data_IF_577020921812
#
_entry.id   IF_577020921812
#
_cell.length_a   1.000
_cell.length_b   1.000
_cell.length_c   1.000
_cell.angle_alpha   90.00
_cell.angle_beta   90.00
_cell.angle_gamma   90.00
#
_symmetry.space_group_name_H-M   'P 1'
#
loop_
_entity.id
_entity.type
_entity.pdbx_description
1 polymer ?
#
# COMPACT_ATOMS: atom_id res chain seq x y z
N UNK A 1 20.47 -4.99 -8.39
CA UNK A 1 19.89 -5.83 -9.03
C UNK A 1 18.58 -4.77 -9.90
N UNK A 2 17.66 -4.94 -10.80
CA UNK A 2 16.77 -4.11 -11.32
C UNK A 2 15.45 -3.54 -10.64
N UNK A 3 15.54 -2.70 -10.24
CA UNK A 3 13.70 -2.68 -9.84
C UNK A 3 12.64 -3.15 -10.93
N UNK A 4 11.77 -4.06 -10.73
CA UNK A 4 10.38 -4.34 -10.77
C UNK A 4 9.18 -3.68 -10.54
N UNK A 5 8.59 -2.74 -11.40
CA UNK A 5 7.11 -2.13 -11.29
C UNK A 5 6.27 -3.68 -11.30
N UNK A 6 5.07 -3.13 -10.12
CA UNK A 6 4.59 -4.80 -10.27
C UNK A 6 2.95 -3.68 -9.36
N UNK A 7 1.66 -3.81 -10.13
CA UNK A 7 0.48 -3.11 -9.57
C UNK A 7 -0.28 -4.02 -9.07
N UNK A 8 -0.37 -3.64 -7.70
CA UNK A 8 -1.23 -4.39 -6.47
C UNK A 8 -3.08 -4.20 -6.53
N UNK A 9 -3.46 -5.02 -6.45
CA UNK A 9 -4.61 -4.56 -6.63
C UNK A 9 -5.91 -5.42 -5.62
N UNK A 10 -6.79 -4.81 -4.86
CA UNK A 10 -7.03 -5.42 -3.83
C UNK A 10 -8.70 -4.47 -4.06
N UNK A 11 -9.80 -5.67 -3.61
CA UNK A 11 -11.30 -5.74 -3.61
C UNK A 11 -11.90 -5.90 -2.13
N UNK A 12 -12.63 -4.90 -1.60
CA UNK A 12 -13.13 -5.05 -0.53
C UNK A 12 -14.73 -5.48 -0.52
N UNK A 13 -15.52 -6.24 0.06
CA UNK A 13 -16.84 -6.71 -0.24
C UNK A 13 -17.44 -6.57 1.34
N UNK A 14 -18.30 -5.73 1.37
CA UNK A 14 -18.94 -5.36 3.03
C UNK A 14 -20.31 -6.05 3.37
N UNK A 15 -19.69 -6.48 4.58
CA UNK A 15 -20.84 -7.83 4.92
C UNK A 15 -21.93 -7.62 6.03
N UNK A 16 -22.87 -8.35 5.48
CA UNK A 16 -23.68 -8.45 6.79
C UNK A 16 -23.63 -9.32 7.96
N UNK A 17 -23.96 -8.34 9.08
CA UNK A 17 -23.14 -9.16 10.34
C UNK A 17 -23.72 -10.39 10.78
N UNK A 18 -22.11 -10.93 11.47
CA UNK A 18 -22.04 -12.31 11.74
C UNK A 18 -21.53 -12.93 10.86
N UNK A 19 -20.85 -12.49 9.68
CA UNK A 19 -20.01 -13.90 8.50
C UNK A 19 -18.90 -13.19 8.63
N UNK A 20 -18.19 -14.70 9.05
CA UNK A 20 -16.46 -14.33 8.97
C UNK A 20 -16.38 -14.14 7.67
N UNK A 21 -15.61 -12.80 7.54
CA UNK A 21 -15.30 -12.21 6.42
C UNK A 21 -13.77 -12.92 5.74
N UNK A 22 -14.06 -13.17 4.66
CA UNK A 22 -13.20 -14.09 3.53
C UNK A 22 -12.08 -13.47 3.22
N UNK A 23 -10.17 -13.89 3.59
CA UNK A 23 -9.18 -12.74 3.35
C UNK A 23 -8.86 -14.12 2.25
N UNK A 24 -7.79 -13.23 0.99
CA UNK A 24 -7.71 -14.53 0.07
C UNK A 24 -6.73 -13.61 -0.83
N UNK A 25 -5.45 -14.05 -1.19
CA UNK A 25 -4.20 -13.65 -1.46
C UNK A 25 -3.78 -14.08 -2.60
N UNK A 26 -3.75 -13.77 -3.68
CA UNK A 26 -2.37 -14.11 -4.69
C UNK A 26 -1.84 -13.32 -5.04
N UNK A 27 -0.11 -13.84 -5.08
CA UNK A 27 0.86 -13.29 -5.41
C UNK A 27 1.57 -12.92 -3.88
N UNK A 28 1.00 -13.25 -3.05
CA UNK A 28 1.13 -11.95 -1.58
C UNK A 28 1.07 -13.38 -0.60
N UNK A 29 1.78 -12.60 1.00
CA UNK A 29 1.58 -13.67 1.86
C UNK A 29 0.18 -13.23 3.04
N UNK A 30 -0.49 -14.10 3.40
CA UNK A 30 -1.76 -14.17 3.90
C UNK A 30 -1.44 -13.47 5.57
N UNK A 31 -0.04 -13.90 6.13
CA UNK A 31 0.21 -13.15 7.27
C UNK A 31 0.59 -11.99 7.41
N UNK A 32 1.19 -11.49 5.77
CA UNK A 32 1.54 -9.55 5.87
C UNK A 32 0.22 -9.43 5.48
N UNK A 33 -0.78 -9.61 4.85
CA UNK A 33 -1.74 -9.12 4.81
C UNK A 33 -2.41 -8.68 5.93
N UNK A 34 -2.70 -10.00 6.59
CA UNK A 34 -3.68 -10.12 8.22
C UNK A 34 -3.04 -8.85 8.76
N UNK A 35 -1.38 -8.75 8.74
CA UNK A 35 -0.46 -7.23 9.79
C UNK A 35 -1.15 -6.64 9.01
N UNK A 36 -1.51 -6.08 8.23
CA UNK A 36 -1.83 -4.61 7.11
C UNK A 36 -2.63 -4.44 7.83
N UNK A 37 -3.73 -5.50 7.99
CA UNK A 37 -5.02 -4.87 7.99
C UNK A 37 -5.52 -4.56 9.02
N UNK A 38 -4.95 -5.06 10.21
CA UNK A 38 -4.73 -5.22 11.56
C UNK A 38 -4.13 -4.01 11.66
N UNK A 39 -3.28 -3.26 11.03
CA UNK A 39 -2.24 -1.71 11.43
C UNK A 39 -3.35 -0.94 10.63
N UNK A 40 -3.97 -1.03 9.45
CA UNK A 40 -5.07 -0.16 9.24
C UNK A 40 -6.27 0.33 10.53
N UNK A 41 -7.16 -1.00 10.76
CA UNK A 41 -7.62 -0.96 11.76
C UNK A 41 -7.45 -0.30 12.96
N UNK A 42 -6.63 -1.12 14.09
CA UNK A 42 -5.72 -0.17 14.85
C UNK A 42 -5.16 1.52 15.14
N UNK A 43 -4.88 1.97 13.58
CA UNK A 43 -3.67 2.76 13.31
C UNK A 43 -4.62 3.83 12.70
N UNK A 44 -5.93 3.90 12.01
CA UNK A 44 -5.96 4.38 10.75
C UNK A 44 -7.78 4.63 11.15
N UNK A 45 -8.30 3.90 12.15
CA UNK A 45 -9.35 3.93 12.24
C UNK A 45 -10.57 3.34 11.01
N UNK A 46 -9.64 2.51 10.21
CA UNK A 46 -10.56 1.40 9.54
C UNK A 46 -11.04 0.35 9.75
N UNK A 47 -12.61 0.15 10.04
CA UNK A 47 -12.83 -1.15 10.33
C UNK A 47 -12.92 -2.37 8.71
N UNK A 48 -11.98 -2.86 9.06
CA UNK A 48 -11.80 -3.97 7.61
C UNK A 48 -12.35 -5.39 8.20
N UNK A 49 -12.57 -5.30 9.94
CA UNK A 49 -13.31 -6.71 10.21
C UNK A 49 -14.06 -7.06 9.86
N UNK A 50 -15.33 -6.42 9.19
CA UNK A 50 -16.82 -6.85 8.44
C UNK A 50 -16.42 -6.67 7.32
N UNK A 51 -15.47 -6.41 6.23
CA UNK A 51 -15.02 -6.83 4.98
C UNK A 51 -14.36 -7.83 4.38
N UNK A 52 -14.49 -8.69 3.65
CA UNK A 52 -13.93 -9.57 3.03
C UNK A 52 -12.60 -8.81 1.83
N UNK A 53 -11.46 -9.58 1.89
CA UNK A 53 -10.46 -8.66 1.09
C UNK A 53 -10.25 -10.06 0.51
N UNK A 54 -10.13 -9.10 -0.96
CA UNK A 54 -9.27 -9.86 -1.95
C UNK A 54 -7.99 -8.84 -2.67
N UNK A 55 -6.74 -9.56 -2.37
CA UNK A 55 -5.60 -9.24 -2.68
C UNK A 55 -4.50 -10.17 -3.98
N UNK A 56 -4.22 -9.36 -5.30
CA UNK A 56 -3.85 -9.55 -6.46
C UNK A 56 -2.69 -8.99 -6.83
N UNK A 57 -1.74 -10.13 -6.79
CA UNK A 57 -0.61 -9.13 -7.71
C UNK A 57 -0.41 -9.47 -8.92
N UNK A 58 -0.37 -8.43 -9.59
CA UNK A 58 -0.76 -8.28 -11.00
C UNK A 58 0.85 -9.07 -11.52
N UNK A 59 0.59 -9.57 -12.99
CA UNK A 59 0.94 -9.94 -13.78
C UNK A 59 2.40 -11.78 -13.05
N UNK A 60 1.67 -12.42 -12.26
CA UNK A 60 2.08 -13.53 -12.05
C UNK A 60 3.37 -13.77 -10.95
N UNK A 61 3.67 -12.49 -10.48
CA UNK A 61 4.71 -12.15 -9.47
C UNK A 61 4.25 -12.68 -8.12
N UNK A 62 5.37 -13.36 -6.91
CA UNK A 62 5.07 -13.18 -5.59
C UNK A 62 6.04 -12.35 -4.90
N UNK A 63 5.43 -11.64 -4.06
CA UNK A 63 6.22 -10.72 -3.28
C UNK A 63 6.29 -10.53 -2.12
N UNK A 64 7.78 -10.84 -1.53
CA UNK A 64 8.25 -10.81 0.08
C UNK A 64 9.15 -9.46 -0.14
N UNK A 65 9.20 -9.06 -0.91
CA UNK A 65 10.10 -7.64 -0.33
C UNK A 65 8.84 -6.48 0.54
N UNK A 66 9.55 -6.45 1.71
CA UNK A 66 8.99 -5.19 2.76
C UNK A 66 8.49 -4.02 2.19
N UNK A 67 9.08 -3.39 0.87
CA UNK A 67 8.91 -2.09 0.20
C UNK A 67 7.38 -2.28 -0.21
N UNK A 68 7.02 -3.68 -0.62
CA UNK A 68 5.83 -3.72 -0.98
C UNK A 68 4.13 -3.20 0.02
N UNK A 69 4.85 -3.49 1.39
CA UNK A 69 3.63 -3.31 2.40
C UNK A 69 2.93 -1.68 2.20
N UNK A 70 3.36 -0.43 1.85
CA UNK A 70 2.81 0.20 1.51
C UNK A 70 2.09 0.38 0.54
N UNK A 71 2.00 -0.01 -0.64
CA UNK A 71 1.35 -0.46 -2.26
C UNK A 71 -0.01 -1.50 -1.68
N UNK A 72 0.46 -2.27 -0.71
CA UNK A 72 -0.46 -3.07 -0.52
C UNK A 72 -1.63 -2.45 0.33
N UNK A 73 -1.50 -1.47 1.56
CA UNK A 73 -1.76 -0.80 2.27
C UNK A 73 -2.70 0.29 1.61
N UNK A 74 -2.23 1.04 0.50
CA UNK A 74 -2.78 1.88 -0.08
C UNK A 74 -3.59 1.60 -0.94
N UNK A 75 -3.33 0.34 -1.53
CA UNK A 75 -5.00 -0.59 -2.61
C UNK A 75 -6.33 -0.97 -1.90
N UNK A 76 -5.89 -0.97 -0.38
CA UNK A 76 -6.60 -2.27 0.72
C UNK A 76 -7.43 -0.30 0.89
N UNK A 77 -6.75 1.08 1.03
CA UNK A 77 -7.02 2.23 1.55
C UNK A 77 -8.49 2.55 0.24
N UNK A 78 -7.84 2.72 -0.82
CA UNK A 78 -8.19 2.64 -2.32
C UNK A 78 -9.88 1.83 -2.35
N UNK A 79 -9.89 0.80 -2.47
CA UNK A 79 -10.56 -0.29 -2.28
C UNK A 79 -11.84 -0.18 -0.98
N UNK A 80 -11.24 -0.02 0.08
CA UNK A 80 -12.24 0.39 1.27
C UNK A 80 -13.24 1.72 1.00
N UNK A 81 -12.47 2.46 0.56
CA UNK A 81 -13.44 3.82 0.78
C UNK A 81 -13.53 4.78 -0.68
N UNK A 82 -13.92 3.39 -1.43
CA UNK A 82 -14.28 3.72 -2.65
C UNK A 82 -13.24 4.84 -3.53
N UNK A 83 -12.65 5.43 -3.31
CA UNK A 83 -11.03 6.56 -3.79
C UNK A 83 -10.40 5.85 -4.13
N UNK A 84 -10.03 5.90 -6.04
CA UNK A 84 -9.22 5.75 -6.97
C UNK A 84 -7.71 6.51 -6.43
N UNK A 85 -6.94 5.74 -6.52
CA UNK A 85 -5.26 6.34 -6.56
C UNK A 85 -5.04 6.85 -7.88
N UNK A 86 -3.98 8.15 -7.83
CA UNK A 86 -3.67 8.03 -9.80
C UNK A 86 -3.28 7.38 -10.08
N UNK A 87 -3.29 6.65 -11.27
CA UNK A 87 -2.60 5.87 -12.22
C UNK A 87 -1.18 6.49 -12.85
N UNK A 88 -0.47 7.83 -12.12
CA UNK A 88 0.77 7.94 -12.21
C UNK A 88 1.68 7.75 -10.62
N UNK A 89 1.29 7.46 -9.95
CA UNK A 89 2.02 6.86 -8.42
C UNK A 89 2.51 6.20 -8.67
N UNK A 90 3.70 5.38 -7.63
CA UNK A 90 4.11 4.57 -7.17
C UNK A 90 4.05 4.80 -5.71
N UNK A 91 4.00 3.66 -5.11
CA UNK A 91 4.04 3.47 -4.06
C UNK A 91 5.23 2.72 -3.00
N UNK A 92 5.83 2.70 -2.07
CA UNK A 92 6.77 1.89 -1.57
C UNK A 92 6.97 2.18 -0.36
N UNK A 93 7.28 1.46 0.55
CA UNK A 93 7.64 1.57 1.97
C UNK A 93 7.47 0.07 2.92
N UNK A 94 8.35 -0.13 3.89
CA UNK A 94 7.53 -0.95 4.59
C UNK A 94 7.01 -0.54 6.26
N UNK A 95 5.76 -1.21 6.29
CA UNK A 95 4.76 -0.98 7.69
C UNK A 95 4.76 -1.52 8.76
N UNK A 96 5.18 -0.83 9.71
CA UNK A 96 4.99 -1.49 11.12
C UNK A 96 3.82 -1.80 12.04
N UNK A 97 4.22 -2.67 12.97
CA UNK A 97 2.60 -2.78 14.04
C UNK A 97 2.47 -1.25 14.65
N UNK A 98 3.62 -0.45 14.85
CA UNK A 98 3.54 0.48 15.28
C UNK A 98 2.28 1.54 14.24
N UNK A 99 2.33 1.03 13.03
CA UNK A 99 1.51 2.26 11.90
C UNK A 99 2.45 3.18 11.36
N UNK A 100 4.00 2.78 11.70
CA UNK A 100 5.23 3.46 11.43
C UNK A 100 5.72 3.18 9.85
N UNK A 101 5.45 4.48 8.53
CA UNK A 101 5.99 3.36 7.70
C UNK A 101 7.87 3.93 7.59
N UNK A 102 8.13 2.79 7.12
CA UNK A 102 9.80 2.64 6.91
C UNK A 102 10.60 2.74 6.27
N UNK A 103 12.24 3.02 6.01
CA UNK A 103 12.41 3.33 4.55
C UNK A 103 13.21 1.56 4.34
N UNK A 104 13.46 1.49 3.14
CA UNK A 104 13.49 0.24 2.65
C UNK A 104 15.04 0.47 1.42
N UNK A 105 15.31 -0.33 1.56
CA UNK A 105 16.52 -0.99 0.32
C UNK A 105 16.27 0.04 -0.96
N UNK A 106 17.50 0.50 -1.96
CA UNK A 106 17.54 1.15 -3.03
C UNK A 106 15.76 2.09 -3.42
N UNK A 107 16.34 3.12 -2.04
CA UNK A 107 14.61 3.97 -2.52
C UNK A 107 15.11 4.45 -3.48
N UNK A 108 16.33 5.07 -3.85
CA UNK A 108 16.53 6.32 -5.07
C UNK A 108 16.48 5.49 -6.19
N UNK A 109 16.83 4.21 -6.66
CA UNK A 109 16.86 3.16 -7.43
C UNK A 109 15.46 3.14 -7.95
N UNK A 110 14.41 2.91 -6.96
CA UNK A 110 13.17 2.62 -7.39
C UNK A 110 12.89 3.90 -8.07
N UNK A 111 12.81 4.85 -7.44
CA UNK A 111 12.31 6.27 -8.16
C UNK A 111 13.02 6.81 -9.45
N UNK A 112 14.12 6.27 -9.36
CA UNK A 112 15.02 6.39 -10.94
C UNK A 112 14.32 5.32 -11.87
N UNK A 113 13.71 4.57 -11.35
CA UNK A 113 13.04 3.74 -12.52
C UNK A 113 11.52 3.98 -12.66
N UNK A 114 11.20 4.22 -11.35
CA UNK A 114 9.59 4.89 -11.51
C UNK A 114 9.55 6.08 -12.75
N UNK A 115 10.33 7.09 -12.81
CA UNK A 115 10.36 7.98 -13.31
C UNK A 115 10.73 8.14 -15.18
N UNK A 116 11.42 6.68 -15.02
CA UNK A 116 11.80 6.50 -16.45
C UNK A 116 10.76 5.54 -17.02
N UNK A 117 9.55 5.21 -16.29
CA UNK A 117 8.63 4.40 -16.93
C UNK A 117 7.57 5.05 -16.99
N UNK A 118 7.42 6.64 -16.83
CA UNK A 118 6.56 7.90 -16.89
C UNK A 118 5.95 8.17 -15.84
N UNK A 119 6.24 7.37 -14.59
CA UNK A 119 5.54 8.02 -13.35
C UNK A 119 5.88 9.19 -12.93
N UNK A 120 4.56 9.82 -12.44
CA UNK A 120 5.25 11.59 -12.20
C UNK A 120 5.42 11.83 -10.71
N UNK A 121 4.68 11.10 -9.52
CA UNK A 121 4.71 10.87 -8.54
C UNK A 121 5.12 9.73 -7.44
N UNK A 122 5.41 9.66 -6.25
CA UNK A 122 5.90 8.65 -5.76
C UNK A 122 5.29 9.02 -4.26
N UNK A 123 4.60 8.14 -3.65
CA UNK A 123 4.24 7.74 -1.69
C UNK A 123 5.10 6.94 -1.10
N UNK A 124 5.91 7.71 -0.51
CA UNK A 124 7.25 6.80 0.45
C UNK A 124 7.21 6.98 1.48
N UNK A 125 8.46 6.34 2.56
CA UNK A 125 8.37 7.14 3.70
C UNK A 125 9.37 8.44 4.05
N UNK A 126 9.34 8.67 5.06
CA UNK A 126 9.83 10.57 5.68
C UNK A 126 11.10 9.98 4.87
N UNK A 127 12.16 10.80 4.54
CA UNK A 127 13.50 11.50 4.39
C UNK A 127 13.82 10.76 3.09
N UNK A 128 13.01 10.10 1.98
CA UNK A 128 13.65 9.68 0.78
C UNK A 128 13.26 10.78 -0.26
N UNK A 129 14.59 10.89 -0.49
CA UNK A 129 14.37 12.47 -1.76
C UNK A 129 14.67 11.11 -3.55
N UNK A 130 13.50 11.74 -4.48
CA UNK A 130 13.77 11.32 -6.03
C UNK A 130 14.26 12.66 -6.65
N UNK A 131 14.57 11.91 -7.86
CA UNK A 131 15.10 12.72 -9.02
C UNK A 131 14.14 12.52 -10.00
N UNK A 132 13.38 13.52 -10.74
CA UNK A 132 13.05 13.58 -12.21
C UNK A 132 11.38 12.49 -11.42
N UNK A 133 11.37 12.76 -10.49
CA UNK A 133 9.51 12.18 -9.43
C UNK A 133 9.32 13.32 -8.44
N UNK A 134 7.81 13.44 -8.39
CA UNK A 134 7.54 14.15 -7.13
C UNK A 134 7.16 13.23 -6.14
N UNK A 135 7.52 13.93 -4.90
CA UNK A 135 7.81 12.66 -4.02
C UNK A 135 6.70 13.09 -2.42
N UNK A 136 5.81 12.80 -2.40
CA UNK A 136 4.43 12.40 -0.97
C UNK A 136 5.56 11.80 0.02
N UNK A 137 5.97 12.59 1.08
CA UNK A 137 6.32 11.75 2.27
C UNK A 137 5.51 11.60 3.29
N UNK A 138 5.59 10.12 3.87
CA UNK A 138 4.32 9.61 5.16
C UNK A 138 5.45 9.12 6.27
N UNK A 139 5.50 9.57 7.26
CA UNK A 139 5.85 8.95 8.50
C UNK A 139 4.95 7.49 8.96
N UNK A 140 4.11 7.67 9.03
CA UNK A 140 2.79 6.86 9.49
C UNK A 140 1.99 6.31 8.54
N UNK A 141 1.03 5.40 8.70
CA UNK A 141 -0.24 5.33 7.69
C UNK A 141 -1.49 5.49 7.80
N UNK A 142 -0.88 6.35 9.08
CA UNK A 142 -2.40 7.25 9.43
C UNK A 142 -2.40 8.48 8.79
N UNK A 143 -1.19 8.76 8.32
CA UNK A 143 -1.30 10.01 7.80
C UNK A 143 -1.77 9.89 6.13
N UNK A 144 -0.79 8.85 5.59
CA UNK A 144 -1.38 8.18 4.15
C UNK A 144 -3.47 8.08 4.38
N UNK A 145 -3.60 7.16 4.92
CA UNK A 145 -4.80 7.03 5.16
C UNK A 145 -5.62 8.65 5.40
N UNK A 146 -4.97 9.70 6.02
CA UNK A 146 -5.86 10.70 5.84
C UNK A 146 -5.76 12.00 4.90
N UNK A 147 -4.31 12.03 4.21
CA UNK A 147 -4.00 12.29 2.84
C UNK A 147 -4.96 11.75 1.88
N UNK A 148 -5.17 10.38 1.64
CA UNK A 148 -6.04 9.65 1.14
C UNK A 148 -7.45 9.75 0.87
N UNK A 149 -7.78 9.97 2.00
CA UNK A 149 -9.33 10.60 2.21
C UNK A 149 -9.53 11.80 2.61
N UNK A 150 -8.16 12.68 2.33
CA UNK A 150 -8.96 14.21 2.50
C UNK A 150 -9.25 14.93 3.99
N UNK A 151 -9.05 13.80 4.67
CA UNK A 151 -8.89 14.54 6.45
C UNK A 151 -7.62 15.18 7.23
N UNK A 152 -7.39 15.74 6.42
CA UNK A 152 -6.06 16.87 6.89
C UNK A 152 -6.45 18.49 6.68
#
# INVERSE_FOLDING_TARGET
TRPVLVEVQALTVRLASGATPRRAVVGWDSGRLAMILAVLEARCGLSLSSAEVYLNIAGGYRLSDPAADLAVATALISAFSERPVPADIVAFGEVALSGEVRPVSHAGLRLKEAAKLGFERAWVPAAVRGEGIGVSEFRSLGALADFMLGRG
#
